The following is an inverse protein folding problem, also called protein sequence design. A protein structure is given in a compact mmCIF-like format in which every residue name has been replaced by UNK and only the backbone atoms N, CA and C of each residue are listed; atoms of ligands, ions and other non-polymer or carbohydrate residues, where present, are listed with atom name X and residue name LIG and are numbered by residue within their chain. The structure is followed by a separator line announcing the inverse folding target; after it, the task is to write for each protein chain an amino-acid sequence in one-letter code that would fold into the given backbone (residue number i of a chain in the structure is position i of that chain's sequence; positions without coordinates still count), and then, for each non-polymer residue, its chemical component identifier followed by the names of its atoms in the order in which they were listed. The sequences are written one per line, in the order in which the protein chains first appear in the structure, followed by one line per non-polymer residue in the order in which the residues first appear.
data_IF_427449291637
#
_entry.id   IF_427449291637
#
_cell.length_a   1.000
_cell.length_b   1.000
_cell.length_c   1.000
_cell.angle_alpha   90.00
_cell.angle_beta   90.00
_cell.angle_gamma   90.00
#
_symmetry.space_group_name_H-M   'P 1'
#
loop_
_entity.id
_entity.type
_entity.pdbx_description
1 polymer ?
#
# COMPACT_ATOMS: atom_id res chain seq x y z
N UNK A 1 -11.49 -4.75 24.38
CA UNK A 1 -10.51 -5.78 24.58
C UNK A 1 -9.21 -5.59 23.56
N UNK A 2 -9.72 -5.46 22.15
CA UNK A 2 -8.57 -5.75 21.70
C UNK A 2 -7.22 -4.35 21.85
N UNK A 3 -7.98 -3.07 21.87
CA UNK A 3 -7.16 -2.15 22.36
C UNK A 3 -5.97 -2.40 23.40
N UNK A 4 -6.58 -3.09 24.91
CA UNK A 4 -6.00 -3.44 25.91
C UNK A 4 -4.94 -4.85 25.29
N UNK A 5 -4.90 -5.47 24.47
CA UNK A 5 -4.51 -6.46 24.30
C UNK A 5 -3.11 -6.27 23.28
N UNK A 6 -3.64 -5.41 22.27
CA UNK A 6 -2.59 -4.93 21.65
C UNK A 6 -1.57 -3.33 22.71
N UNK A 7 -2.12 -3.19 23.17
CA UNK A 7 -1.30 -2.39 24.41
C UNK A 7 -0.16 -3.24 25.07
N UNK A 8 -0.99 -4.61 25.87
CA UNK A 8 0.12 -5.20 26.63
C UNK A 8 0.94 -5.89 26.32
N UNK A 9 0.44 -6.19 24.56
CA UNK A 9 1.70 -6.95 23.89
C UNK A 9 2.41 -6.09 22.69
N UNK A 10 2.99 -5.30 23.13
CA UNK A 10 3.54 -3.65 22.42
C UNK A 10 4.44 -4.15 21.43
N UNK A 11 5.72 -5.20 22.32
CA UNK A 11 6.59 -5.54 21.69
C UNK A 11 6.32 -6.60 20.82
N UNK A 12 4.93 -7.30 20.73
CA UNK A 12 5.29 -8.38 19.96
C UNK A 12 4.29 -7.81 18.90
N UNK A 13 3.48 -6.64 18.54
CA UNK A 13 3.26 -5.48 17.60
C UNK A 13 3.93 -4.67 16.85
N UNK A 14 4.99 -4.47 17.73
CA UNK A 14 6.25 -3.83 16.85
C UNK A 14 6.76 -4.53 15.82
N UNK A 15 7.06 -6.03 16.11
CA UNK A 15 7.86 -7.26 15.64
C UNK A 15 6.86 -7.48 14.41
N UNK A 16 5.38 -7.69 14.67
CA UNK A 16 4.30 -7.92 13.96
C UNK A 16 4.68 -6.84 12.29
N UNK A 17 4.29 -5.79 12.88
CA UNK A 17 4.32 -4.56 11.74
C UNK A 17 5.87 -4.42 11.82
N UNK A 18 7.26 -4.72 12.09
CA UNK A 18 8.22 -4.93 11.05
C UNK A 18 8.27 -5.78 10.06
N UNK A 19 7.81 -7.12 10.54
CA UNK A 19 7.79 -8.17 9.21
C UNK A 19 6.99 -7.95 7.97
N UNK A 20 5.64 -7.51 8.61
CA UNK A 20 4.89 -6.63 7.44
C UNK A 20 4.85 -5.92 6.59
N UNK A 21 6.37 -5.28 7.27
CA UNK A 21 6.28 -3.99 6.38
C UNK A 21 7.76 -4.45 5.65
N UNK A 22 8.89 -5.56 6.04
CA UNK A 22 9.78 -6.48 5.51
C UNK A 22 8.76 -7.08 4.25
N UNK A 23 7.70 -7.83 4.48
CA UNK A 23 6.83 -8.34 3.86
C UNK A 23 6.76 -7.78 2.75
N UNK A 24 6.06 -6.64 2.64
CA UNK A 24 5.28 -5.74 1.84
C UNK A 24 7.09 -5.12 0.99
N UNK A 25 7.57 -4.71 1.76
CA UNK A 25 8.95 -4.77 0.60
C UNK A 25 9.25 -5.88 -0.26
N UNK A 26 9.41 -6.95 0.00
CA UNK A 26 9.88 -8.13 -0.35
C UNK A 26 8.44 -8.24 -1.29
N UNK A 27 7.63 -8.19 -1.36
CA UNK A 27 6.50 -8.69 -2.02
C UNK A 27 6.44 -7.55 -3.16
N UNK A 28 6.87 -6.22 -3.43
CA UNK A 28 6.76 -5.27 -4.14
C UNK A 28 7.94 -5.67 -5.37
N UNK A 29 9.31 -6.39 -4.37
CA UNK A 29 10.42 -6.80 -5.70
C UNK A 29 10.09 -7.84 -6.54
N UNK A 30 9.23 -8.47 -5.62
CA UNK A 30 8.68 -9.99 -6.30
C UNK A 30 7.68 -9.43 -7.55
N UNK A 31 6.77 -8.79 -6.91
CA UNK A 31 5.70 -8.33 -7.83
C UNK A 31 6.61 -7.51 -9.08
N UNK A 32 7.41 -6.67 -9.11
CA UNK A 32 7.86 -5.84 -10.20
C UNK A 32 9.05 -6.77 -11.36
N UNK A 33 9.78 -8.24 -10.24
CA UNK A 33 10.27 -8.77 -11.34
C UNK A 33 9.17 -9.81 -12.04
N UNK A 34 7.52 -9.89 -11.43
CA UNK A 34 6.85 -10.87 -12.02
C UNK A 34 6.43 -10.20 -13.21
N UNK A 35 6.14 -8.74 -13.22
CA UNK A 35 5.37 -7.76 -13.93
C UNK A 35 6.60 -7.81 -15.42
N UNK A 36 7.64 -7.58 -14.90
CA UNK A 36 8.52 -7.54 -16.12
C UNK A 36 8.13 -9.09 -17.22
N UNK A 37 7.82 -9.68 -16.80
CA UNK A 37 7.74 -11.15 -17.55
C UNK A 37 6.78 -11.29 -18.27
N UNK A 38 5.77 -10.18 -17.43
CA UNK A 38 4.10 -9.83 -18.86
C UNK A 38 4.41 -8.70 -19.40
N UNK A 39 5.36 -7.99 -19.30
CA UNK A 39 5.63 -6.46 -19.92
C UNK A 39 4.78 -6.53 -21.21
N UNK A 40 4.60 -7.10 -22.25
CA UNK A 40 4.37 -7.21 -23.55
C UNK A 40 2.72 -7.15 -23.50
N UNK A 41 2.02 -7.88 -22.61
CA UNK A 41 0.65 -8.29 -22.72
C UNK A 41 0.24 -6.84 -21.51
N UNK A 42 0.86 -6.94 -20.10
CA UNK A 42 0.61 -5.69 -19.34
C UNK A 42 1.66 -4.89 -19.15
N UNK A 43 1.11 -3.49 -18.89
CA UNK A 43 2.22 -2.54 -18.10
C UNK A 43 1.55 -1.46 -17.63
N UNK A 44 2.12 -0.43 -16.63
CA UNK A 44 1.91 0.01 -16.06
C UNK A 44 2.88 1.43 -16.88
N UNK A 45 2.03 2.45 -17.20
CA UNK A 45 3.11 4.03 -17.51
C UNK A 45 4.10 3.89 -16.35
N UNK A 46 5.70 4.18 -16.46
CA UNK A 46 6.37 4.42 -15.70
C UNK A 46 6.97 3.39 -14.95
N UNK A 47 6.82 3.56 -13.48
CA UNK A 47 7.17 2.34 -12.63
C UNK A 47 6.43 1.48 -12.29
N UNK A 48 6.48 -0.07 -11.76
CA UNK A 48 5.78 -1.18 -10.63
C UNK A 48 5.29 -0.10 -9.44
N UNK A 49 6.56 0.30 -9.28
CA UNK A 49 6.10 1.04 -8.08
C UNK A 49 5.68 2.25 -7.64
N UNK A 50 4.63 2.37 -7.19
CA UNK A 50 3.60 3.43 -7.03
C UNK A 50 4.04 4.78 -6.20
N UNK A 51 4.78 4.33 -4.90
CA UNK A 51 5.62 5.27 -4.50
C UNK A 51 6.72 6.15 -4.63
N UNK A 52 6.86 7.23 -4.81
CA UNK A 52 8.13 8.18 -5.69
C UNK A 52 9.25 8.27 -4.65
N UNK A 53 9.39 7.61 -3.30
CA UNK A 53 10.12 7.49 -2.17
C UNK A 53 11.41 5.98 -2.47
N UNK A 54 10.28 5.08 -2.78
CA UNK A 54 10.99 3.75 -2.99
C UNK A 54 11.38 3.27 -4.32
N UNK A 55 10.52 4.23 -5.48
CA UNK A 55 10.49 4.13 -7.18
C UNK A 55 11.61 3.21 -7.41
N UNK A 56 12.96 4.19 -7.63
CA UNK A 56 14.42 4.24 -7.67
C UNK A 56 14.64 2.76 -7.70
N UNK A 57 14.24 3.17 -5.95
CA UNK A 57 15.16 1.85 -5.38
C UNK A 57 14.45 0.08 -5.46
N UNK A 58 13.14 0.31 -5.85
CA UNK A 58 12.37 -0.85 -6.57
C UNK A 58 13.34 -1.09 -7.87
N UNK A 59 13.15 -0.56 -8.74
CA UNK A 59 13.41 -0.01 -10.18
C UNK A 59 14.68 -0.74 -10.56
N UNK A 60 15.85 -0.56 -9.22
CA UNK A 60 16.99 -0.82 -9.18
C UNK A 60 17.47 -2.82 -8.80
N UNK A 61 16.08 -2.98 -8.50
CA UNK A 61 16.71 -4.13 -7.84
C UNK A 61 17.20 -4.69 -7.00
N UNK A 62 17.59 -4.03 -5.47
CA UNK A 62 18.52 -4.38 -4.68
C UNK A 62 18.08 -5.45 -3.79
N UNK A 63 19.11 -6.73 -3.45
CA UNK A 63 18.62 -7.45 -2.61
C UNK A 63 18.77 -6.79 -1.30
N UNK A 64 19.36 -6.02 -1.02
CA UNK A 64 19.22 -5.30 0.27
C UNK A 64 19.41 -4.16 0.39
N UNK A 65 18.51 -3.07 1.72
CA UNK A 65 18.21 -1.92 1.59
C UNK A 65 18.85 -1.22 3.09
N UNK A 66 19.87 -0.60 3.06
CA UNK A 66 19.88 0.28 4.75
C UNK A 66 18.53 1.42 4.99
N UNK A 67 17.71 1.54 3.74
CA UNK A 67 16.45 2.17 3.89
C UNK A 67 15.13 1.47 4.45
N UNK A 68 14.94 0.20 4.09
CA UNK A 68 14.23 -0.88 4.89
C UNK A 68 14.73 -1.13 5.96
N UNK A 69 16.17 -1.13 6.31
CA UNK A 69 16.26 -1.37 7.65
C UNK A 69 16.31 0.09 8.56
N UNK A 70 16.30 1.00 8.04
CA UNK A 70 16.37 2.58 8.83
C UNK A 70 15.08 2.76 9.01
N UNK A 71 14.08 2.59 8.20
CA UNK A 71 12.64 2.77 8.13
C UNK A 71 11.84 1.98 9.34
N UNK A 72 12.40 0.98 9.33
CA UNK A 72 12.35 -0.44 10.40
C UNK A 72 12.13 -0.39 11.50
N UNK A 73 13.61 0.36 11.69
CA UNK A 73 14.17 1.06 13.27
C UNK A 73 13.29 2.20 13.57
N UNK A 74 12.47 2.96 12.96
CA UNK A 74 11.96 4.43 12.92
C UNK A 74 10.83 3.58 13.86
N UNK A 75 10.38 2.83 12.55
CA UNK A 75 8.66 2.45 13.04
C UNK A 75 8.62 1.37 14.24
N UNK A 76 9.44 0.88 14.96
CA UNK A 76 9.74 0.10 16.26
C UNK A 76 9.59 1.03 17.07
N UNK A 77 10.90 1.95 17.08
CA UNK A 77 11.06 3.11 17.78
C UNK A 77 9.93 4.46 18.06
N UNK A 78 8.95 4.24 17.17
CA UNK A 78 7.78 5.46 16.89
C UNK A 78 6.96 4.53 17.78
N UNK A 79 6.72 3.22 17.66
CA UNK A 79 5.88 2.14 18.48
C UNK A 79 5.41 1.90 20.16
N UNK A 80 7.08 2.27 20.20
CA UNK A 80 7.86 2.01 21.19
C UNK A 80 7.69 3.08 22.38
N UNK A 81 8.00 3.95 21.81
CA UNK A 81 7.73 5.37 22.58
C UNK A 81 6.64 6.04 22.50
N UNK A 82 5.47 5.71 21.77
CA UNK A 82 4.20 5.95 22.10
C UNK A 82 3.37 5.19 23.28
N UNK A 83 4.31 3.67 23.22
CA UNK A 83 3.82 2.68 24.21
C UNK A 83 4.26 3.65 25.74
N UNK A 84 5.20 4.12 25.90
CA UNK A 84 5.90 4.73 26.90
C UNK A 84 5.25 6.03 27.44
N UNK A 85 5.10 6.72 26.39
CA UNK A 85 4.14 7.92 26.44
C UNK A 85 2.82 7.77 26.76
N UNK A 86 2.35 6.64 26.61
CA UNK A 86 1.32 5.89 27.09
C UNK A 86 0.80 5.91 28.38
N UNK A 87 2.13 5.09 28.97
CA UNK A 87 2.42 4.91 30.93
C UNK A 87 3.02 5.96 31.61
N UNK A 88 3.66 6.94 30.69
CA UNK A 88 4.07 7.74 31.35
C UNK A 88 3.24 9.26 31.71
N UNK A 89 2.55 9.04 30.74
CA UNK A 89 1.31 10.43 30.77
C UNK A 89 -0.50 9.72 31.10
N UNK A 90 0.45 8.59 32.15
CA UNK A 90 -1.47 8.40 32.48
C UNK A 90 -2.35 8.21 31.49
N UNK A 91 -2.61 8.00 29.80
CA UNK A 91 -3.08 8.26 28.90
C UNK A 91 -4.30 6.74 28.51
N UNK A 92 -5.19 6.72 28.11
CA UNK A 92 -5.80 5.85 27.69
C UNK A 92 -5.34 4.94 26.91
N UNK A 93 -4.72 3.55 26.74
CA UNK A 93 -4.44 2.17 26.05
C UNK A 93 -5.00 2.41 25.05
N UNK A 94 -5.97 2.62 24.27
CA UNK A 94 -6.63 3.57 23.02
C UNK A 94 -5.80 4.16 21.84
N UNK A 95 -5.07 4.77 22.80
CA UNK A 95 -4.67 6.00 22.07
C UNK A 95 -3.14 5.12 21.51
N UNK A 96 -2.23 3.99 22.10
CA UNK A 96 -1.26 3.55 21.22
C UNK A 96 -2.29 2.73 20.48
N UNK A 97 -3.34 2.19 20.73
CA UNK A 97 -3.84 1.16 19.89
C UNK A 97 -4.20 2.19 18.45
N UNK A 98 -4.83 2.74 18.20
CA UNK A 98 -4.94 3.73 16.90
C UNK A 98 -3.53 3.71 16.29
N UNK A 99 -2.19 4.12 17.09
CA UNK A 99 -1.12 4.11 15.95
C UNK A 99 -0.62 2.44 15.74
N UNK A 100 -1.00 1.51 16.98
CA UNK A 100 -0.88 0.09 16.00
C UNK A 100 -1.82 -0.43 15.09
N UNK A 101 -2.95 0.29 15.02
CA UNK A 101 -3.82 0.00 14.10
C UNK A 101 -3.70 1.23 12.97
N UNK A 102 -3.12 1.31 12.87
CA UNK A 102 -2.71 2.68 12.11
C UNK A 102 -1.25 2.20 10.65
N UNK A 103 -0.57 1.48 11.35
CA UNK A 103 0.21 0.84 11.02
C UNK A 103 -0.42 -1.10 10.24
N UNK A 104 -0.51 -1.63 11.08
CA UNK A 104 -1.18 -3.01 11.03
C UNK A 104 -2.14 -2.94 9.81
N UNK A 105 -2.90 -2.09 10.27
CA UNK A 105 -4.58 -2.62 9.60
C UNK A 105 -4.42 -1.82 7.85
N UNK A 106 -3.30 -1.25 7.65
CA UNK A 106 -2.82 -0.17 6.58
C UNK A 106 -2.34 -1.43 5.82
N UNK A 107 -1.28 -2.47 5.95
CA UNK A 107 -0.58 -3.31 5.56
C UNK A 107 -1.70 -4.54 4.79
N UNK A 108 -2.54 -4.62 5.49
CA UNK A 108 -3.43 -5.94 5.39
C UNK A 108 -4.01 -5.83 3.92
N UNK A 109 -4.59 -4.65 3.08
CA UNK A 109 -4.83 -3.93 1.76
C UNK A 109 -3.41 -3.97 1.01
N UNK A 110 -2.31 -3.18 1.42
CA UNK A 110 -0.99 -3.76 1.18
C UNK A 110 -0.63 -4.75 0.62
N UNK A 111 -0.63 -5.97 1.47
CA UNK A 111 0.16 -7.28 1.15
C UNK A 111 -1.25 -7.69 0.03
N UNK A 112 -2.75 -8.01 0.38
CA UNK A 112 -3.37 -8.39 -0.52
C UNK A 112 -3.60 -7.68 -1.50
N UNK A 113 -3.15 -6.45 -2.12
CA UNK A 113 -3.06 -5.41 -3.53
C UNK A 113 -1.44 -6.92 -4.18
N UNK A 114 -0.67 -6.63 -3.51
CA UNK A 114 0.79 -7.51 -4.31
C UNK A 114 -0.10 -8.87 -4.48
N UNK A 115 -0.65 -9.99 -3.33
CA UNK A 115 -1.24 -11.19 -3.76
C UNK A 115 -1.71 -11.29 -5.05
N UNK A 116 -2.77 -9.88 -5.05
CA UNK A 116 -3.82 -10.50 -6.32
C UNK A 116 -2.75 -9.89 -7.33
N UNK A 117 -1.89 -8.77 -7.26
CA UNK A 117 -1.16 -8.46 -8.74
C UNK A 117 -0.12 -9.62 -9.42
N UNK A 118 0.18 -10.88 -7.90
CA UNK A 118 1.29 -11.65 -7.92
C UNK A 118 0.28 -12.49 -9.26
N UNK A 119 -0.76 -13.30 -8.77
CA UNK A 119 -1.71 -14.10 -9.07
C UNK A 119 -2.17 -13.41 -10.40
N UNK A 120 -2.57 -12.33 -10.95
CA UNK A 120 -2.59 -12.08 -11.95
C UNK A 120 -1.81 -11.89 -12.78
N UNK A 121 -0.46 -11.94 -12.76
CA UNK A 121 1.01 -11.62 -13.13
C UNK A 121 1.02 -13.35 -13.96
N UNK A 122 1.10 -14.52 -12.34
CA UNK A 122 1.08 -15.65 -12.96
C UNK A 122 -0.01 -16.17 -14.20
N UNK A 123 -1.24 -15.59 -14.08
CA UNK A 123 -2.24 -16.02 -15.38
C UNK A 123 -2.13 -15.20 -16.51
N UNK A 124 -1.68 -14.16 -16.64
CA UNK A 124 -0.90 -13.45 -17.70
C UNK A 124 0.21 -14.23 -18.19
N UNK A 125 0.93 -15.06 -17.25
CA UNK A 125 2.25 -15.90 -18.36
C UNK A 125 1.50 -16.70 -19.17
N UNK A 126 0.55 -17.14 -19.11
CA UNK A 126 -0.36 -17.90 -20.18
C UNK A 126 -0.29 -17.02 -21.55
N UNK A 127 -0.02 -17.06 -22.60
CA UNK A 127 -0.70 -16.59 -23.62
C UNK A 127 -1.88 -15.98 -24.20
N UNK A 128 -2.46 -17.69 -23.64
CA UNK A 128 -4.25 -17.54 -23.82
C UNK A 128 -4.79 -16.60 -23.38
N UNK A 129 -4.32 -15.87 -21.72
CA UNK A 129 -5.20 -15.58 -20.69
C UNK A 129 -5.51 -13.66 -21.47
N UNK A 130 -4.95 -13.43 -21.76
CA UNK A 130 -5.76 -12.37 -22.82
C UNK A 130 -5.42 -11.85 -23.79
N UNK A 131 -5.73 -11.34 -25.19
CA UNK A 131 -6.03 -10.88 -26.57
C UNK A 131 -5.30 -9.22 -26.74
N UNK A 132 -4.21 -9.55 -26.70
CA UNK A 132 -3.74 -7.91 -27.28
C UNK A 132 -2.82 -7.66 -26.42
N UNK A 133 -2.59 -6.58 -25.83
CA UNK A 133 -1.74 -5.57 -24.89
C UNK A 133 -2.34 -4.44 -24.09
N UNK A 134 -2.36 -4.13 -22.72
CA UNK A 134 -2.79 -3.18 -21.90
C UNK A 134 -1.74 -2.55 -21.29
N UNK A 135 -2.07 -1.17 -21.42
CA UNK A 135 -0.59 0.00 -20.67
C UNK A 135 -2.04 1.13 -20.01
N UNK A 136 -1.93 0.35 -18.65
CA UNK A 136 -2.18 1.21 -17.70
C UNK A 136 -1.86 2.94 -17.65
N UNK A 137 -2.16 3.83 -17.90
CA UNK A 137 -1.95 5.03 -17.79
C UNK A 137 -1.64 5.17 -15.94
N UNK A 138 -0.43 6.07 -15.23
CA UNK A 138 -0.22 6.01 -13.89
C UNK A 138 -1.08 6.78 -12.89
N UNK A 139 -2.17 7.74 -13.65
CA UNK A 139 -3.16 8.19 -13.01
C UNK A 139 -4.32 7.38 -12.55
N UNK A 140 -4.65 6.35 -13.45
CA UNK A 140 -5.48 5.47 -13.68
C UNK A 140 -5.07 4.32 -12.14
N UNK A 141 -3.97 3.84 -12.45
CA UNK A 141 -3.14 3.17 -11.25
C UNK A 141 -3.46 3.81 -9.82
N UNK A 142 -2.88 4.62 -9.46
CA UNK A 142 -2.71 5.29 -8.38
C UNK A 142 -4.52 5.97 -7.95
N UNK A 143 -5.47 6.42 -9.40
CA UNK A 143 -6.31 6.32 -8.93
C UNK A 143 -7.40 5.40 -7.97
N UNK A 144 -6.96 3.62 -9.09
CA UNK A 144 -7.54 2.71 -8.53
C UNK A 144 -6.85 2.55 -6.82
N UNK A 145 -5.39 2.48 -6.69
CA UNK A 145 -5.26 2.07 -5.30
C UNK A 145 -5.89 2.83 -4.26
N UNK A 146 -5.71 3.83 -4.64
CA UNK A 146 -6.57 4.89 -3.95
C UNK A 146 -8.12 4.39 -2.84
N UNK A 147 -9.09 3.85 -4.83
CA UNK A 147 -10.21 3.84 -3.73
C UNK A 147 -10.14 2.08 -3.36
N UNK A 148 -9.27 1.50 -3.68
CA UNK A 148 -8.52 0.49 -2.72
C UNK A 148 -9.06 0.06 -1.35
N UNK A 149 -7.81 1.32 -1.21
CA UNK A 149 -7.84 1.87 0.64
C UNK A 149 -8.91 2.01 0.93
N UNK A 150 -9.43 3.03 0.14
CA UNK A 150 -10.95 3.71 0.75
C UNK A 150 -12.28 2.31 0.88
N UNK A 151 -12.23 1.70 0.60
CA UNK A 151 -12.91 0.10 0.85
C UNK A 151 -12.46 -0.21 1.81
N UNK A 152 -11.10 -0.80 2.24
CA UNK A 152 -10.50 -1.17 3.52
C UNK A 152 -10.69 0.10 4.41
N UNK A 153 -10.47 1.29 4.54
CA UNK A 153 -11.22 1.97 5.49
C UNK A 153 -12.57 1.93 5.69
N UNK A 154 -13.48 1.66 4.77
CA UNK A 154 -15.26 1.89 5.04
C UNK A 154 -15.26 0.20 5.84
N UNK A 155 -14.31 -0.64 5.83
CA UNK A 155 -14.45 -1.91 6.18
C UNK A 155 -13.90 -1.57 7.84
N UNK A 156 -13.12 -1.02 8.05
CA UNK A 156 -12.85 -0.71 9.33
C UNK A 156 -13.22 0.11 10.22
N UNK A 157 -14.07 1.43 9.37
CA UNK A 157 -14.75 2.08 10.57
C UNK A 157 -16.19 1.79 10.45
N UNK A 158 -16.81 0.54 9.74
CA UNK A 158 -17.43 -0.32 10.37
C UNK A 158 -17.32 -1.06 11.29
N UNK A 159 -16.19 -1.88 11.30
CA UNK A 159 -15.54 -2.55 12.64
C UNK A 159 -15.47 -2.08 13.66
N UNK A 160 -15.14 -0.46 13.33
CA UNK A 160 -14.54 0.37 14.55
C UNK A 160 -15.63 0.81 15.08
N UNK A 161 -17.04 1.52 14.80
CA UNK A 161 -18.38 1.42 15.40
C UNK A 161 -19.28 -0.10 15.88
N UNK A 162 -18.96 -0.78 15.45
CA UNK A 162 -19.58 -1.97 16.08
C UNK A 162 -19.20 -2.90 17.13
N UNK A 163 -17.17 -2.51 17.12
CA UNK A 163 -16.77 -3.09 18.08
C UNK A 163 -16.13 -1.97 19.18
N UNK A 164 -15.94 -0.87 18.83
CA UNK A 164 -15.81 0.93 19.67
C UNK A 164 -14.15 0.30 19.63
N UNK A 165 -13.64 -0.33 19.34
CA UNK A 165 -11.53 -0.39 19.36
C UNK A 165 -10.73 0.70 18.63
N UNK A 166 -10.49 1.10 19.37
CA UNK A 166 -9.44 2.04 18.74
C UNK A 166 -8.64 1.94 17.64
N UNK A 167 -8.16 0.45 17.90
CA UNK A 167 -7.34 -0.22 16.54
C UNK A 167 -8.04 0.08 15.38
N UNK A 168 -9.20 -0.36 15.08
CA UNK A 168 -9.91 -0.31 14.29
C UNK A 168 -9.69 1.39 13.53
N UNK A 169 -9.96 2.13 14.83
CA UNK A 169 -9.82 3.60 13.32
C UNK A 169 -8.54 4.24 13.55
N UNK A 170 -7.73 3.52 13.76
CA UNK A 170 -6.16 3.70 13.27
C UNK A 170 -6.15 3.20 12.02
N UNK A 171 -6.59 2.14 11.70
CA UNK A 171 -7.10 1.60 10.31
C UNK A 171 -7.48 2.00 9.47
N UNK A 172 -8.47 2.59 9.55
CA UNK A 172 -9.43 3.83 8.61
C UNK A 172 -8.90 4.95 8.54
N UNK A 173 -8.39 5.39 9.61
CA UNK A 173 -7.69 6.95 9.28
C UNK A 173 -6.47 6.31 8.22
N UNK A 174 -5.39 5.50 8.77
CA UNK A 174 -4.25 5.55 7.55
C UNK A 174 -4.72 5.23 6.64
N UNK A 175 -5.86 4.04 6.47
CA UNK A 175 -5.96 4.16 4.99
C UNK A 175 -6.90 4.99 4.33
N UNK A 176 -7.43 6.14 4.80
CA UNK A 176 -7.89 7.31 4.34
C UNK A 176 -6.84 7.99 4.13
N UNK A 177 -5.81 8.33 4.79
CA UNK A 177 -4.73 9.67 4.87
C UNK A 177 -3.76 8.71 3.48
N UNK A 178 -3.49 7.75 2.82
CA UNK A 178 -2.70 7.03 2.28
C UNK A 178 -3.82 6.81 0.88
N UNK A 179 -4.75 6.54 0.68
CA UNK A 179 -5.68 6.85 -0.02
C UNK A 179 -5.61 8.18 -0.51
N UNK A 180 -5.93 9.17 0.17
CA UNK A 180 -6.12 10.64 -0.40
C UNK A 180 -4.80 11.22 -1.08
N UNK A 181 -3.29 10.53 -0.43
CA UNK A 181 -2.09 10.98 -0.93
C UNK A 181 -2.09 9.98 -2.20
N UNK A 182 -2.35 9.37 -2.48
CA UNK A 182 -2.71 8.93 -3.51
C UNK A 182 -3.29 8.80 -4.58
N UNK A 183 -4.61 9.88 -4.37
CA UNK A 183 -5.84 10.29 -5.70
C UNK A 183 -4.83 11.38 -5.61
N UNK A 184 -4.25 12.73 -4.92
CA UNK A 184 -3.17 13.78 -5.03
C UNK A 184 -2.11 13.72 -6.03
N UNK A 185 -0.93 12.62 -5.89
CA UNK A 185 -0.23 12.76 -7.36
C UNK A 185 -0.64 13.05 -8.58
N UNK A 186 -1.62 12.07 -9.32
CA UNK A 186 -1.95 12.71 -10.37
C UNK A 186 -1.99 13.88 -10.97
N UNK A 187 -2.56 14.38 -9.96
CA UNK A 187 -3.10 16.39 -10.44
C UNK A 187 -2.47 17.39 -11.16
N UNK A 188 -0.75 16.59 -11.08
CA UNK A 188 -0.05 17.22 -12.40
C UNK A 188 -0.30 16.36 -13.86
N UNK A 189 -1.56 16.90 -14.54
CA UNK A 189 -1.62 16.54 -15.56
C UNK A 189 -0.88 17.12 -16.98
N UNK A 190 -0.12 16.80 -17.88
CA UNK A 190 -0.01 17.41 -19.12
C UNK A 190 -1.60 17.07 -19.73
N UNK A 191 -2.26 18.84 -20.44
CA UNK A 191 -3.34 18.40 -21.07
C UNK A 191 -3.96 17.25 -22.05
N UNK A 192 -4.45 16.24 -21.77
CA UNK A 192 -4.11 15.17 -23.03
C UNK A 192 -4.53 16.52 -24.21
N UNK A 193 -3.78 15.97 -25.48
CA UNK A 193 -4.06 16.20 -26.58
C UNK A 193 -4.73 16.00 -27.58
N UNK A 194 -5.79 16.54 -28.14
CA UNK A 194 -7.09 16.12 -28.57
C UNK A 194 -6.73 15.08 -29.63
N UNK A 195 -7.53 13.86 -29.74
CA UNK A 195 -7.30 13.22 -30.58
C UNK A 195 -7.34 14.16 -32.29
N UNK A 196 -6.30 14.05 -33.02
CA UNK A 196 -6.21 14.85 -34.51
C UNK A 196 -7.13 14.10 -35.27
N UNK A 197 -8.95 14.88 -35.61
CA UNK A 197 -8.96 14.17 -36.38
C UNK A 197 -8.55 13.80 -37.84
N UNK A 198 -8.08 13.09 -38.34
CA UNK A 198 -7.42 12.85 -39.65
C UNK A 198 -7.41 11.30 -40.11
N UNK A 199 -8.54 11.32 -40.79
CA UNK A 199 -8.32 10.43 -42.02
C UNK A 199 -9.41 9.04 -41.49
N UNK A 200 -10.40 9.74 -41.61
CA UNK A 200 -11.51 8.33 -42.51
C UNK A 200 -11.66 9.24 -44.13
N UNK A 201 -10.77 8.77 -44.63
CA UNK A 201 -10.38 8.86 -46.56
C UNK A 201 -10.47 6.91 -46.70
N UNK A 202 -11.25 6.74 -46.64
CA UNK A 202 -11.88 5.10 -47.39
C UNK A 202 -11.53 5.36 -48.85
N UNK A 203 -10.66 4.70 -49.48
CA UNK A 203 -10.90 4.84 -51.71
C UNK A 203 -12.44 4.15 -51.63
#
# INVERSE_FOLDING_TARGET
MIDRVVYDWAPLVALVAVGTFVLDWGLTHIGAAASQKVRERWAIEGSYELNPTWQAEIDSGPRFSWRLVGVAAVLVALLLAMRYLVEFAELDPAFFAVAAGAVLLLQAPTIMAHATNLQMFRDLADPTAITGSVTFSRWLTLRAAAWYLVRFAVLWLALWVLSQQAFFLGGALSCLLFGRRLAVLPAARPAAAKPSDESLTIP
#
